data_IF_118715670463
#
_entry.id   IF_118715670463
#
_cell.length_a   1.000
_cell.length_b   1.000
_cell.length_c   1.000
_cell.angle_alpha   90.00
_cell.angle_beta   90.00
_cell.angle_gamma   90.00
#
_symmetry.space_group_name_H-M   'P 1'
#
loop_
_entity.id
_entity.type
_entity.pdbx_description
1 polymer ?
#
# COMPACT_ATOMS: atom_id res chain seq x y z
N UNK A 1 9.06 -8.70 4.38
CA UNK A 1 10.11 -7.69 4.62
C UNK A 1 10.16 -7.75 6.34
N UNK A 2 8.55 -7.43 6.85
CA UNK A 2 9.02 -7.67 8.29
C UNK A 2 9.64 -8.22 9.22
N UNK A 3 9.70 -9.15 8.65
CA UNK A 3 10.56 -10.79 8.88
C UNK A 3 11.84 -11.13 8.99
N UNK A 4 12.32 -10.22 8.39
CA UNK A 4 13.77 -10.43 7.86
C UNK A 4 14.46 -9.01 7.88
N UNK A 5 14.06 -8.34 8.17
CA UNK A 5 14.82 -7.09 9.03
C UNK A 5 14.29 -6.78 10.51
N UNK A 6 15.11 -5.95 11.56
CA UNK A 6 13.65 -5.39 12.44
C UNK A 6 12.78 -4.30 12.31
N UNK A 7 12.19 -4.50 12.83
CA UNK A 7 10.57 -3.61 12.48
C UNK A 7 11.37 -2.31 12.72
N UNK A 8 11.61 -1.83 13.32
CA UNK A 8 12.14 0.05 13.08
C UNK A 8 13.17 0.25 11.84
N UNK A 9 13.69 -1.01 11.24
CA UNK A 9 14.38 -1.04 10.25
C UNK A 9 13.45 -0.59 8.82
N UNK A 10 12.18 -1.35 8.98
CA UNK A 10 11.50 -1.81 8.03
C UNK A 10 11.14 -0.15 6.90
N UNK A 11 10.55 0.78 7.46
CA UNK A 11 10.08 1.92 7.03
C UNK A 11 11.56 2.45 6.25
N UNK A 12 12.46 2.33 6.84
CA UNK A 12 13.68 3.07 5.99
C UNK A 12 13.77 2.17 5.11
N UNK A 13 14.21 0.65 5.04
CA UNK A 13 14.08 -0.12 3.66
C UNK A 13 13.17 0.28 2.67
N UNK A 14 12.08 0.59 3.32
CA UNK A 14 10.75 1.00 2.13
C UNK A 14 11.29 2.02 1.13
N UNK A 15 11.22 2.79 2.02
CA UNK A 15 11.59 4.30 1.36
C UNK A 15 13.13 4.29 0.78
N UNK A 16 14.66 3.74 0.90
CA UNK A 16 15.30 3.04 -0.10
C UNK A 16 15.29 2.38 -0.78
N UNK A 17 14.25 1.26 -0.81
CA UNK A 17 13.92 0.82 -2.05
C UNK A 17 12.89 1.14 -3.08
N UNK A 18 11.87 2.14 -2.22
CA UNK A 18 11.31 2.55 -3.70
C UNK A 18 11.95 3.97 -4.19
N UNK A 19 12.91 4.54 -3.70
CA UNK A 19 13.69 5.65 -4.20
C UNK A 19 14.62 5.40 -5.24
N UNK A 20 15.36 3.95 -4.73
CA UNK A 20 16.64 3.37 -5.74
C UNK A 20 16.00 2.97 -7.15
N UNK A 21 14.32 2.40 -6.99
CA UNK A 21 13.65 1.69 -8.38
C UNK A 21 13.31 3.19 -9.32
N UNK A 22 13.29 4.02 -8.32
CA UNK A 22 12.74 5.11 -9.14
C UNK A 22 14.04 5.88 -9.80
N UNK A 23 15.26 6.05 -9.18
CA UNK A 23 16.32 6.32 -9.95
C UNK A 23 16.62 5.27 -11.02
N UNK A 24 16.36 4.12 -10.68
CA UNK A 24 16.58 3.07 -12.38
C UNK A 24 15.10 3.05 -12.85
N UNK A 25 14.46 3.87 -13.00
CA UNK A 25 13.40 4.34 -14.01
C UNK A 25 12.30 2.88 -13.82
N UNK A 26 12.77 2.11 -12.78
CA UNK A 26 11.79 0.87 -12.50
C UNK A 26 10.42 1.00 -11.96
N UNK A 27 9.34 0.39 -12.18
CA UNK A 27 7.92 0.77 -11.48
C UNK A 27 8.25 -0.01 -10.12
N UNK A 28 7.79 0.82 -9.46
CA UNK A 28 7.50 0.23 -7.78
C UNK A 28 6.41 0.16 -7.45
N UNK A 29 5.84 -1.14 -6.66
CA UNK A 29 4.56 -1.29 -6.08
C UNK A 29 4.81 -1.26 -4.50
N UNK A 30 3.99 -0.86 -3.82
CA UNK A 30 4.12 -1.51 -2.45
C UNK A 30 3.37 -2.56 -1.99
N UNK A 31 3.12 -3.39 -1.90
CA UNK A 31 2.31 -4.09 -1.27
C UNK A 31 2.59 -4.67 0.07
N UNK A 32 2.23 -3.76 1.20
CA UNK A 32 1.89 -3.41 2.57
C UNK A 32 0.66 -3.24 3.19
N UNK A 33 0.53 -4.37 4.31
CA UNK A 33 -0.64 -4.57 4.55
C UNK A 33 -1.25 -2.92 5.20
N UNK A 34 -1.51 -2.45 4.35
CA UNK A 34 -1.81 -0.79 5.10
C UNK A 34 -3.29 -0.73 5.47
N UNK A 35 -4.17 -1.19 5.38
CA UNK A 35 -5.57 -1.64 5.99
C UNK A 35 -6.11 -2.70 6.97
N UNK A 36 -5.15 -3.73 7.25
CA UNK A 36 -5.15 -4.78 7.37
C UNK A 36 -6.91 -5.04 8.67
N UNK A 37 -6.93 -4.02 9.88
CA UNK A 37 -7.95 -3.87 10.16
C UNK A 37 -9.07 -3.80 9.41
N UNK A 38 -9.26 -3.33 8.39
CA UNK A 38 -10.32 -3.34 7.33
C UNK A 38 -11.13 -4.54 6.75
N UNK A 39 -10.00 -5.58 7.01
CA UNK A 39 -10.47 -7.33 6.96
C UNK A 39 -11.55 -7.14 8.06
N UNK A 40 -11.34 -6.97 9.32
CA UNK A 40 -13.06 -6.89 10.20
C UNK A 40 -13.50 -5.94 10.52
N UNK A 41 -12.89 -4.54 10.30
CA UNK A 41 -13.29 -3.40 11.05
C UNK A 41 -13.88 -2.19 9.78
N UNK A 42 -14.89 -1.36 9.33
CA UNK A 42 -15.22 -0.53 8.27
C UNK A 42 -14.51 0.99 8.27
N UNK A 43 -13.82 0.62 9.04
CA UNK A 43 -12.93 2.39 9.49
C UNK A 43 -11.59 2.17 9.46
N UNK A 44 -10.18 1.93 8.85
CA UNK A 44 -9.06 2.19 9.06
C UNK A 44 -8.60 2.93 10.72
N UNK A 45 -7.28 2.43 11.35
CA UNK A 45 -6.76 2.80 12.09
C UNK A 45 -6.14 4.29 11.69
N UNK A 46 -5.75 4.93 12.70
CA UNK A 46 -5.11 6.22 12.14
C UNK A 46 -3.83 5.89 11.55
N UNK A 47 -2.94 5.12 12.21
CA UNK A 47 -1.56 4.39 11.81
C UNK A 47 -1.50 3.99 10.91
N UNK A 48 -2.87 3.29 9.88
CA UNK A 48 -2.92 2.93 8.72
C UNK A 48 -3.42 4.01 7.62
N UNK A 49 -4.12 4.91 7.75
CA UNK A 49 -4.29 5.84 6.58
C UNK A 49 -2.69 6.93 7.04
N UNK A 50 -1.91 6.85 7.67
CA UNK A 50 -0.39 7.91 8.57
C UNK A 50 0.29 6.72 7.20
N UNK A 51 0.61 5.14 7.43
CA UNK A 51 1.24 4.27 6.37
C UNK A 51 1.08 4.51 4.96
N UNK A 52 -0.22 4.47 4.50
CA UNK A 52 -0.92 4.47 3.37
C UNK A 52 -0.44 6.39 2.67
N UNK A 53 -0.75 7.37 3.24
CA UNK A 53 -0.13 8.59 2.83
C UNK A 53 1.34 8.83 3.03
N UNK A 54 1.92 8.38 3.92
CA UNK A 54 3.49 8.17 3.41
C UNK A 54 4.06 7.36 2.45
N UNK A 55 3.33 6.26 1.91
CA UNK A 55 3.86 5.65 1.12
C UNK A 55 3.49 6.20 -0.14
N UNK A 56 2.57 7.13 -0.62
CA UNK A 56 1.92 7.96 -1.65
C UNK A 56 3.18 8.89 -1.63
N UNK A 57 3.48 9.69 -0.74
CA UNK A 57 4.25 10.56 -0.53
C UNK A 57 5.95 10.18 -1.20
N UNK A 58 6.20 9.09 -0.36
CA UNK A 58 7.81 8.21 -1.21
C UNK A 58 7.29 8.24 -2.68
N UNK A 59 6.24 8.57 -3.31
CA UNK A 59 6.20 8.73 -4.83
C UNK A 59 6.23 7.22 -5.18
N UNK A 60 5.77 6.23 -4.19
CA UNK A 60 5.58 5.16 -4.79
C UNK A 60 4.54 4.81 -6.37
N UNK A 61 4.59 3.75 -7.63
CA UNK A 61 4.11 3.96 -8.52
C UNK A 61 2.73 3.61 -8.86
N UNK A 62 2.51 2.80 -7.35
CA UNK A 62 0.87 1.93 -6.97
C UNK A 62 1.15 1.66 -5.69
N UNK A 63 0.01 1.10 -5.04
CA UNK A 63 -0.42 0.61 -4.00
C UNK A 63 -0.96 -0.76 -4.46
N UNK A 64 -0.83 -1.59 -3.44
CA UNK A 64 -1.80 -3.26 -3.76
C UNK A 64 -2.34 -3.43 -2.22
N UNK A 65 -3.43 -3.62 -2.25
CA UNK A 65 -4.79 -4.59 -1.18
C UNK A 65 -4.40 -5.89 -1.36
N UNK A 66 -4.08 -6.41 -0.23
CA UNK A 66 -3.96 -8.22 -0.08
C UNK A 66 -5.23 -8.88 0.20
N UNK A 67 -4.97 -9.16 1.41
CA UNK A 67 -6.43 -9.83 2.21
C UNK A 67 -7.16 -8.78 2.54
N UNK A 68 -6.93 -7.31 2.69
CA UNK A 68 -8.58 -6.27 2.14
C UNK A 68 -9.34 -6.66 1.76
N UNK A 69 -8.91 -6.99 -0.22
CA UNK A 69 -9.62 -6.95 -1.19
C UNK A 69 -9.82 -8.42 -0.77
N UNK A 70 -9.27 -9.53 -0.86
CA UNK A 70 -9.72 -11.20 -1.47
C UNK A 70 -10.74 -11.50 0.21
N UNK A 71 -10.44 -11.35 1.48
CA UNK A 71 -11.00 -11.94 2.03
C UNK A 71 -11.76 -10.78 3.63
N UNK A 72 -11.73 -9.16 3.01
CA UNK A 72 -12.08 -8.45 3.43
C UNK A 72 -13.53 -8.50 3.58
N UNK A 73 -14.26 -8.02 4.69
CA UNK A 73 -15.57 -7.83 4.62
C UNK A 73 -16.01 -6.16 4.12
N UNK A 74 -15.11 -5.68 3.90
CA UNK A 74 -15.37 -3.95 3.24
C UNK A 74 -13.65 -3.99 2.14
N UNK A 75 -14.04 -4.42 0.84
CA UNK A 75 -13.50 -4.37 -0.20
C UNK A 75 -13.52 -3.24 -0.49
N UNK A 76 -14.71 -2.68 -1.22
CA UNK A 76 -14.96 -1.13 -1.61
C UNK A 76 -14.51 -0.04 -0.92
N UNK A 77 -14.67 -0.22 0.54
CA UNK A 77 -14.54 0.56 1.30
C UNK A 77 -12.57 1.09 1.59
N UNK A 78 -12.13 -0.38 1.51
CA UNK A 78 -10.39 -0.36 1.67
C UNK A 78 -10.00 0.39 0.30
N UNK A 79 -10.50 0.41 -0.72
CA UNK A 79 -9.87 0.94 -2.07
C UNK A 79 -10.62 2.49 -2.02
N UNK A 80 -11.87 2.77 -1.66
CA UNK A 80 -12.17 4.14 -1.76
C UNK A 80 -11.06 4.81 -0.54
N UNK A 81 -11.00 4.40 0.66
CA UNK A 81 -9.58 4.74 1.28
C UNK A 81 -8.10 5.16 0.76
N UNK A 82 -7.63 4.45 0.10
CA UNK A 82 -6.70 4.31 -0.77
C UNK A 82 -6.62 5.21 -1.72
N UNK A 83 -8.36 5.41 -2.35
CA UNK A 83 -8.50 6.80 -2.83
C UNK A 83 -8.22 8.01 -3.00
N UNK A 84 -8.92 7.65 -1.44
CA UNK A 84 -8.86 9.10 -0.71
C UNK A 84 -7.74 9.85 -0.44
N UNK A 85 -6.45 9.22 0.40
CA UNK A 85 -5.31 8.75 0.36
C UNK A 85 -4.33 9.23 -0.92
N UNK A 86 -4.50 9.03 -1.90
CA UNK A 86 -3.78 9.57 -3.17
C UNK A 86 -4.52 10.82 -3.41
N UNK A 87 -6.13 11.51 -3.31
CA UNK A 87 -6.30 12.54 -3.46
C UNK A 87 -5.24 14.00 -2.58
N UNK A 88 -5.27 13.49 -0.91
CA UNK A 88 -4.46 14.30 -0.32
C UNK A 88 -3.32 14.29 -0.49
N UNK A 89 -2.59 13.28 -1.25
CA UNK A 89 -1.16 13.55 -1.68
C UNK A 89 -1.18 14.17 -3.40
N UNK A 90 -0.60 14.75 -3.74
CA UNK A 90 -0.01 16.05 -4.55
C UNK A 90 0.83 14.87 -5.68
N UNK A 91 0.72 13.66 -5.68
CA UNK A 91 1.21 13.08 -6.84
C UNK A 91 0.56 12.76 -7.57
N UNK A 92 0.88 14.00 -9.13
CA UNK A 92 0.33 13.78 -10.67
C UNK A 92 0.23 12.90 -11.00
N UNK A 93 1.20 11.87 -10.78
CA UNK A 93 1.45 10.35 -11.78
C UNK A 93 1.30 8.94 -11.28
N UNK A 94 0.43 8.73 -10.43
CA UNK A 94 0.50 7.41 -9.82
C UNK A 94 -0.79 7.33 -10.85
N UNK A 95 -0.52 6.00 -11.31
CA UNK A 95 -1.52 4.80 -11.80
C UNK A 95 -1.60 3.90 -11.09
N UNK A 96 -3.28 3.62 -10.59
CA UNK A 96 -3.83 2.48 -10.78
C UNK A 96 -3.70 1.44 -11.61
N UNK A 97 -2.83 0.45 -11.30
CA UNK A 97 -2.95 -0.89 -12.04
C UNK A 97 -4.27 -1.22 -10.90
N UNK A 98 -5.29 -1.63 -11.78
CA UNK A 98 -6.57 -2.11 -10.59
C UNK A 98 -5.75 -3.01 -9.60
N UNK A 99 -6.79 -3.36 -9.13
CA UNK A 99 -6.90 -4.10 -7.81
C UNK A 99 -5.89 -5.32 -8.05
N UNK A 100 -4.69 -5.57 -8.10
CA UNK A 100 -4.44 -6.98 -8.69
C UNK A 100 -4.70 -7.93 -7.40
N UNK A 101 -6.68 -8.53 -7.87
CA UNK A 101 -6.92 -10.05 -7.52
C UNK A 101 -5.52 -11.26 -7.88
N UNK A 102 -4.99 -11.63 -6.28
CA UNK A 102 -4.32 -12.08 -6.35
C UNK A 102 -5.01 -13.22 -6.26
N UNK A 103 -5.68 -13.89 -7.78
CA UNK A 103 -6.17 -15.05 -7.86
C UNK A 103 -4.62 -15.70 -8.31
N UNK A 104 -3.79 -15.99 -7.39
CA UNK A 104 -2.77 -16.69 -7.08
C UNK A 104 -1.31 -16.52 -5.92
N UNK A 105 -1.97 -16.69 -4.37
CA UNK A 105 -0.99 -17.53 -3.88
C UNK A 105 -2.02 -18.42 -2.87
N UNK A 106 -1.36 -19.13 -3.33
CA UNK A 106 -1.88 -20.96 -3.17
C UNK A 106 -3.38 -21.67 -4.14
N UNK A 107 -3.42 -22.15 -4.85
CA UNK A 107 -3.82 -23.37 -5.36
C UNK A 107 -5.37 -22.87 -5.88
#
# INVERSE_FOLDING_TARGET
MGSHIPLEKVPFAQQRIVHLCRELNKPVIVASRLLESMIEYPIPTRAEVDDASETVRQQADSLMLSGESEMGLYPEKALAVLRNAKRTSLAKNWNFPTIYQLHCWLL
#
